data_IF_986239624336
#
_entry.id   IF_986239624336
#
_cell.length_a   1.000
_cell.length_b   1.000
_cell.length_c   1.000
_cell.angle_alpha   90.00
_cell.angle_beta   90.00
_cell.angle_gamma   90.00
#
_symmetry.space_group_name_H-M   'P 1'
#
loop_
_entity.id
_entity.type
_entity.pdbx_description
1 polymer ?
#
# COMPACT_ATOMS: atom_id res chain seq x y z
N UNK A 1 10.99 9.25 3.52
CA UNK A 1 9.66 9.63 2.42
C UNK A 1 9.50 9.43 1.40
N UNK A 2 10.54 9.01 0.72
CA UNK A 2 10.41 8.50 -0.63
C UNK A 2 10.21 7.28 -0.69
N UNK A 3 10.37 6.66 0.57
CA UNK A 3 9.97 5.02 0.87
C UNK A 3 8.73 4.94 0.47
N UNK A 4 7.86 5.88 1.09
CA UNK A 4 6.41 6.09 1.18
C UNK A 4 6.09 5.70 -0.48
N UNK A 5 6.74 6.85 -1.49
CA UNK A 5 6.26 7.09 -2.64
C UNK A 5 6.71 5.70 -3.60
N UNK A 6 7.22 4.77 -2.95
CA UNK A 6 7.32 3.56 -4.03
C UNK A 6 6.34 2.59 -3.37
N UNK A 7 6.31 2.66 -2.17
CA UNK A 7 5.19 1.86 -1.58
C UNK A 7 3.55 2.27 -1.94
N UNK A 8 3.42 3.28 -2.74
CA UNK A 8 2.05 4.39 -3.19
C UNK A 8 2.44 4.17 -4.33
N UNK A 9 3.66 3.94 -5.22
CA UNK A 9 3.61 3.55 -6.41
C UNK A 9 3.23 2.02 -6.85
N UNK A 10 3.79 1.28 -6.40
CA UNK A 10 3.49 -0.20 -6.48
C UNK A 10 1.95 -0.36 -6.56
N UNK A 11 1.55 -0.33 -5.11
CA UNK A 11 -0.02 0.16 -4.96
C UNK A 11 -0.55 0.47 -6.03
N UNK A 12 -0.50 1.70 -6.52
CA UNK A 12 -1.20 2.48 -7.22
C UNK A 12 -1.28 1.75 -8.67
N UNK A 13 0.28 1.50 -9.49
CA UNK A 13 0.13 0.02 -10.20
C UNK A 13 -0.58 -1.16 -9.91
N UNK A 14 -0.87 -1.82 -8.54
CA UNK A 14 -1.67 -2.94 -8.76
C UNK A 14 -3.37 -2.40 -8.64
N UNK A 15 -4.01 -1.23 -8.35
CA UNK A 15 -4.94 -0.49 -8.53
C UNK A 15 -5.65 -0.48 -9.93
N UNK A 16 -5.10 -0.57 -10.77
CA UNK A 16 -4.65 -0.10 -12.19
C UNK A 16 -6.27 -0.65 -13.20
N UNK A 17 -7.03 -1.65 -12.35
CA UNK A 17 -7.99 -2.62 -13.49
C UNK A 17 -8.69 -2.24 -12.45
N UNK A 18 -9.15 -1.61 -11.21
CA UNK A 18 -10.13 -1.80 -10.11
C UNK A 18 -10.24 -0.24 -10.04
N UNK A 19 -10.08 0.82 -10.44
CA UNK A 19 -10.35 2.30 -10.11
C UNK A 19 -11.31 2.27 -10.14
N UNK A 20 -11.54 3.62 -9.40
CA UNK A 20 -13.00 4.11 -8.99
C UNK A 20 -14.06 3.04 -7.78
N UNK A 21 -13.14 2.01 -8.05
CA UNK A 21 -13.95 1.12 -6.85
C UNK A 21 -13.40 1.54 -5.40
N UNK A 22 -14.29 0.98 -4.49
CA UNK A 22 -13.59 1.39 -3.36
C UNK A 22 -12.72 0.46 -2.49
N UNK A 23 -12.82 -0.66 -2.99
CA UNK A 23 -11.38 -1.88 -3.07
C UNK A 23 -10.35 -0.84 -3.39
N UNK A 24 -9.99 -0.69 -4.67
CA UNK A 24 -8.97 0.48 -5.09
C UNK A 24 -8.65 1.53 -4.27
N UNK A 25 -9.42 2.39 -3.72
CA UNK A 25 -8.91 3.64 -2.87
C UNK A 25 -8.68 3.14 -1.85
N UNK A 26 -9.22 1.93 -1.52
CA UNK A 26 -8.48 0.97 -0.13
C UNK A 26 -7.18 0.69 0.09
N UNK A 27 -6.90 0.14 -1.29
CA UNK A 27 -5.59 -0.64 -1.89
C UNK A 27 -4.19 0.45 -1.48
N UNK A 28 -4.96 1.99 -1.79
CA UNK A 28 -4.03 2.97 -1.53
C UNK A 28 -3.79 3.47 0.07
N UNK A 29 -4.90 3.74 0.75
CA UNK A 29 -4.74 3.56 2.11
C UNK A 29 -3.88 2.52 2.66
N UNK A 30 -4.03 1.14 2.24
CA UNK A 30 -3.32 -0.02 2.82
C UNK A 30 -1.66 0.24 2.74
N UNK A 31 -1.55 0.87 1.80
CA UNK A 31 -0.56 0.61 1.37
C UNK A 31 0.65 2.28 1.81
N UNK A 32 0.08 2.98 2.78
CA UNK A 32 0.46 4.15 3.42
C UNK A 32 -0.05 4.08 4.51
N UNK A 33 -1.03 3.31 5.11
CA UNK A 33 -1.28 3.29 6.49
C UNK A 33 -0.43 2.63 7.80
N UNK A 34 0.38 1.68 7.26
CA UNK A 34 1.27 0.99 8.26
C UNK A 34 2.72 2.13 9.17
N UNK A 35 2.88 3.15 7.90
CA UNK A 35 3.85 4.28 7.76
C UNK A 35 3.17 5.22 8.44
N UNK A 36 1.99 5.31 8.23
CA UNK A 36 1.36 6.81 8.74
C UNK A 36 1.03 6.61 10.14
N UNK A 37 0.81 5.26 10.57
CA UNK A 37 0.45 4.77 11.77
C UNK A 37 1.82 4.71 12.85
N UNK A 38 2.89 3.95 12.22
CA UNK A 38 4.01 3.73 13.20
C UNK A 38 4.76 5.28 13.57
N UNK A 39 4.62 5.86 12.70
CA UNK A 39 5.76 6.81 12.85
C UNK A 39 4.81 7.98 14.11
N UNK A 40 4.18 8.21 13.88
CA UNK A 40 3.73 8.98 15.17
C UNK A 40 3.53 8.29 16.40
N UNK A 41 3.39 6.72 16.69
CA UNK A 41 3.02 6.18 17.43
C UNK A 41 4.61 6.04 17.79
N UNK A 42 5.85 6.19 17.01
CA UNK A 42 7.13 5.44 17.07
C UNK A 42 7.75 7.07 17.58
N UNK A 43 7.89 8.18 17.03
CA UNK A 43 8.24 9.64 17.18
C UNK A 43 7.46 10.28 18.71
N UNK A 44 6.32 10.64 18.64
CA UNK A 44 5.75 11.15 19.71
C UNK A 44 5.34 10.39 21.08
N UNK A 45 4.92 9.10 20.63
CA UNK A 45 4.48 8.12 21.89
C UNK A 45 5.94 7.21 22.31
N UNK A 46 7.07 7.61 21.94
CA UNK A 46 7.90 6.65 22.21
C UNK A 46 7.89 4.98 22.18
N UNK A 47 6.48 4.58 21.49
CA UNK A 47 6.37 3.16 21.21
C UNK A 47 7.28 2.44 20.22
N UNK A 48 8.44 2.22 20.41
CA UNK A 48 9.26 1.30 19.74
C UNK A 48 8.70 0.01 19.13
N UNK A 49 7.75 -0.78 19.54
CA UNK A 49 6.77 -1.91 18.95
C UNK A 49 5.63 -1.35 18.30
N UNK A 50 5.34 0.22 18.06
CA UNK A 50 4.33 0.03 17.31
C UNK A 50 4.85 -0.16 15.87
N UNK A 51 5.88 0.16 15.30
CA UNK A 51 6.61 -0.52 13.84
C UNK A 51 6.89 -1.47 13.65
N UNK A 52 7.27 -2.55 14.53
CA UNK A 52 7.16 -3.72 14.98
C UNK A 52 5.66 -4.81 14.36
N UNK A 53 4.48 -4.14 15.03
CA UNK A 53 3.21 -4.61 15.00
C UNK A 53 2.55 -3.67 13.87
N UNK A 54 2.64 -2.89 13.78
CA UNK A 54 1.76 -2.45 11.88
C UNK A 54 2.29 -3.06 10.83
N UNK A 55 3.73 -2.94 11.01
CA UNK A 55 4.42 -3.97 9.58
C UNK A 55 4.48 -5.39 9.78
N UNK A 56 3.84 -5.82 10.74
CA UNK A 56 3.79 -7.44 10.84
C UNK A 56 2.55 -7.48 10.43
N UNK A 57 2.10 -9.06 9.55
CA UNK A 57 1.24 -9.79 9.05
C UNK A 57 -0.13 -10.16 9.47
N UNK A 58 0.18 -10.67 10.57
CA UNK A 58 -1.18 -11.22 11.74
C UNK A 58 -1.47 -10.20 12.63
N UNK A 59 -0.55 -8.77 12.67
CA UNK A 59 -1.63 -7.64 13.08
C UNK A 59 -2.35 -6.37 12.12
N UNK A 60 -0.93 -6.40 11.12
CA UNK A 60 -2.20 -6.12 9.69
C UNK A 60 -3.53 -6.65 9.61
N UNK A 61 -3.53 -8.11 9.80
CA UNK A 61 -4.83 -8.74 9.30
C UNK A 61 -6.07 -7.71 10.00
N UNK A 62 -5.87 -8.13 11.19
CA UNK A 62 -6.96 -7.34 12.40
C UNK A 62 -6.53 -5.67 12.54
N UNK A 63 -6.04 -4.68 11.94
CA UNK A 63 -6.12 -3.69 11.92
C UNK A 63 -6.65 -3.42 10.77
N UNK A 64 -6.50 -3.97 9.44
CA UNK A 64 -7.49 -4.34 8.37
C UNK A 64 -8.84 -4.22 8.75
N UNK A 65 -8.81 -5.03 9.33
CA UNK A 65 -10.11 -5.65 9.76
C UNK A 65 -11.16 -4.58 10.85
N UNK A 66 -10.60 -3.82 11.73
CA UNK A 66 -10.89 -3.02 12.55
C UNK A 66 -11.24 -1.49 11.52
N UNK A 67 -9.85 -1.35 10.85
CA UNK A 67 -10.12 -0.02 9.78
C UNK A 67 -11.14 -0.21 8.88
N UNK A 68 -11.34 -1.37 8.48
CA UNK A 68 -12.98 -1.23 7.65
C UNK A 68 -13.91 -1.15 8.10
N UNK A 69 -14.11 -1.67 9.44
CA UNK A 69 -15.22 -0.86 10.25
C UNK A 69 -15.94 0.36 10.17
N UNK A 70 -14.86 1.38 9.31
CA UNK A 70 -14.97 2.58 9.64
C UNK A 70 -15.96 3.09 8.45
N UNK A 71 -15.99 2.03 7.52
CA UNK A 71 -17.00 2.27 6.17
C UNK A 71 -18.68 1.62 6.36
N UNK A 72 -19.43 2.32 6.01
CA UNK A 72 -20.69 1.84 5.46
C UNK A 72 -20.97 0.12 5.41
N UNK A 73 -21.60 -0.15 6.01
CA UNK A 73 -22.12 -1.64 5.86
C UNK A 73 -21.74 -2.53 4.50
N UNK A 74 -22.33 -2.13 3.52
CA UNK A 74 -22.31 -2.77 1.79
C UNK A 74 -20.83 -2.41 1.24
N UNK A 75 -19.57 -1.57 2.17
CA UNK A 75 -18.57 -1.21 1.50
C UNK A 75 -17.61 -2.06 2.30
N UNK A 76 -17.63 -2.33 3.87
CA UNK A 76 -16.82 -3.10 4.56
C UNK A 76 -15.98 -4.38 3.77
N UNK A 77 -16.78 -4.86 3.21
CA UNK A 77 -15.55 -6.02 2.59
C UNK A 77 -14.61 -5.72 1.62
N UNK A 78 -15.29 -5.23 0.69
CA UNK A 78 -14.09 -4.25 -0.24
C UNK A 78 -12.98 -3.62 0.58
N UNK A 79 -13.66 -2.83 1.56
CA UNK A 79 -12.74 -2.22 2.32
C UNK A 79 -11.64 -2.94 2.91
N UNK A 80 -12.53 -3.28 3.80
CA UNK A 80 -10.88 -4.67 4.27
C UNK A 80 -9.80 -5.12 3.69
N UNK A 81 -10.63 -5.68 2.07
CA UNK A 81 -9.87 -6.73 0.86
C UNK A 81 -8.99 -5.65 0.81
N UNK A 82 -9.54 -4.61 0.14
CA UNK A 82 -8.58 -3.13 -0.24
C UNK A 82 -7.46 -3.01 0.72
N UNK A 83 -7.57 -2.72 1.79
CA UNK A 83 -6.32 -1.50 2.77
C UNK A 83 -5.49 -3.47 3.19
N UNK A 84 -6.05 -4.74 3.33
CA UNK A 84 -5.46 -5.84 3.73
C UNK A 84 -4.53 -6.60 2.88
N UNK A 85 -4.95 -6.08 1.18
CA UNK A 85 -3.62 -6.03 0.47
C UNK A 85 -3.00 -5.11 -0.34
N UNK A 86 -3.33 -4.04 0.46
CA UNK A 86 -2.71 -2.74 0.13
C UNK A 86 -1.44 -2.95 1.52
N UNK A 87 -1.44 -3.25 2.79
CA UNK A 87 -0.27 -3.41 3.27
C UNK A 87 0.27 -4.47 2.92
N UNK A 88 -0.19 -5.46 2.49
CA UNK A 88 0.91 -6.73 2.39
C UNK A 88 1.42 -6.50 1.17
N UNK A 89 1.10 -5.63 -0.17
CA UNK A 89 1.70 -5.25 -0.76
C UNK A 89 2.93 -4.03 -0.14
N UNK A 90 2.55 -3.45 0.76
CA UNK A 90 3.64 -2.51 1.57
C UNK A 90 4.99 -3.63 2.51
N UNK A 91 3.96 -4.56 3.02
CA UNK A 91 4.82 -5.50 3.74
C UNK A 91 5.95 -6.07 2.77
N UNK A 92 4.96 -6.46 1.47
CA UNK A 92 5.87 -7.31 0.56
C UNK A 92 7.09 -6.64 0.13
N UNK A 93 7.32 -5.46 0.02
CA UNK A 93 8.12 -4.49 -0.72
C UNK A 93 9.01 -4.20 0.33
N UNK A 94 8.82 -4.07 1.86
CA UNK A 94 9.82 -3.91 2.71
C UNK A 94 10.19 -5.45 2.88
N UNK A 95 10.16 -6.35 3.08
CA UNK A 95 10.76 -7.97 2.84
C UNK A 95 12.04 -7.92 1.63
N UNK A 96 11.96 -6.91 0.83
CA UNK A 96 13.18 -6.86 -0.15
C UNK A 96 14.04 -6.37 -0.20
N UNK A 97 13.64 -5.27 1.08
CA UNK A 97 14.95 -4.39 1.81
C UNK A 97 16.03 -4.52 2.98
N UNK A 98 17.05 -4.60 2.45
CA UNK A 98 18.48 -5.08 2.94
C UNK A 98 18.47 -4.01 4.60
N UNK A 99 18.37 -4.78 5.45
CA UNK A 99 18.55 -3.69 7.17
C UNK A 99 19.41 -4.66 7.85
N UNK A 100 20.94 -5.03 6.91
CA UNK A 100 22.19 -5.26 7.45
C UNK A 100 21.92 -6.70 8.62
N UNK A 101 21.40 -7.43 8.77
CA UNK A 101 21.13 -8.57 9.20
C UNK A 101 20.69 -8.08 10.70
N UNK A 102 19.51 -7.22 10.61
CA UNK A 102 18.52 -7.05 11.36
C UNK A 102 17.69 -7.44 11.87
N UNK A 103 17.01 -7.77 10.09
CA UNK A 103 15.59 -8.31 9.25
C UNK A 103 14.52 -6.94 8.69
N UNK A 104 14.09 -7.69 8.38
CA UNK A 104 12.63 -6.27 7.79
C UNK A 104 11.34 -6.28 8.59
N UNK A 105 11.00 -7.45 9.12
CA UNK A 105 9.50 -7.87 9.44
C UNK A 105 9.76 -8.93 10.24
N UNK A 106 8.69 -8.50 11.29
CA UNK A 106 8.50 -9.81 12.45
C UNK A 106 7.63 -10.85 11.95
N UNK A 107 7.33 -11.65 11.01
CA UNK A 107 6.17 -11.86 10.13
C UNK A 107 5.10 -12.75 11.53
N UNK A 108 5.47 -13.20 12.60
CA UNK A 108 4.87 -14.38 13.32
C UNK A 108 4.65 -13.19 14.79
N UNK A 109 4.66 -11.96 14.45
CA UNK A 109 4.52 -10.60 16.06
C UNK A 109 2.94 -10.61 16.16
N UNK A 110 2.16 -11.20 17.28
CA UNK A 110 3.31 -10.68 18.43
C UNK A 110 3.48 -12.03 19.16
N UNK A 111 3.38 -13.28 18.66
CA UNK A 111 3.77 -14.33 19.14
C UNK A 111 5.59 -14.91 18.94
N UNK A 112 6.00 -14.20 18.01
CA UNK A 112 7.67 -14.03 17.99
C UNK A 112 8.14 -12.85 17.63
N UNK A 113 8.91 -12.40 18.00
CA UNK A 113 9.89 -11.20 17.56
C UNK A 113 10.61 -11.50 16.65
N UNK A 114 11.26 -12.69 16.23
CA UNK A 114 12.00 -12.70 15.22
C UNK A 114 11.54 -11.87 13.69
N UNK A 115 13.02 -11.59 13.21
CA UNK A 115 12.45 -11.02 12.02
C UNK A 115 13.02 -11.53 11.03
N UNK A 116 12.25 -10.88 9.93
CA UNK A 116 12.88 -11.72 8.80
C UNK A 116 13.15 -10.82 7.42
N UNK A 117 13.77 -11.13 6.59
CA UNK A 117 13.72 -10.24 4.84
C UNK A 117 13.96 -11.07 3.98
N UNK A 118 13.18 -11.40 2.93
CA UNK A 118 13.63 -12.40 1.52
C UNK A 118 15.10 -11.97 0.92
N UNK A 119 15.12 -10.56 1.30
CA UNK A 119 16.61 -10.08 0.14
C UNK A 119 17.03 -9.19 0.54
N UNK A 120 18.34 -8.65 0.09
CA UNK A 120 18.90 -7.25 0.25
C UNK A 120 19.03 -6.22 -0.99
N UNK A 121 18.26 -6.27 -1.69
CA UNK A 121 17.79 -6.03 -3.07
C UNK A 121 17.67 -4.17 -3.08
N UNK A 122 17.10 -3.53 -2.26
CA UNK A 122 17.57 -2.33 -1.70
C UNK A 122 18.01 -1.40 -0.66
N UNK A 123 18.46 -0.80 -0.26
CA UNK A 123 18.82 0.00 0.75
C UNK A 123 17.57 0.76 1.01
N UNK A 124 17.88 1.61 2.49
CA UNK A 124 17.06 2.66 3.05
C UNK A 124 16.87 3.50 2.18
N UNK A 125 18.06 3.97 2.13
CA UNK A 125 18.48 5.07 0.98
C UNK A 125 18.49 5.12 -0.69
N UNK A 126 18.15 3.69 -1.28
CA UNK A 126 17.90 3.29 -2.74
C UNK A 126 16.83 4.40 -2.89
N UNK A 127 16.12 4.36 -1.68
CA UNK A 127 14.33 4.73 -1.70
C UNK A 127 14.57 6.12 -2.79
N UNK A 128 15.47 6.77 -2.51
CA UNK A 128 15.68 8.33 -3.04
C UNK A 128 15.81 7.98 -4.46
N UNK A 129 16.94 6.96 -4.87
CA UNK A 129 16.99 6.40 -6.22
C UNK A 129 16.15 6.09 -7.40
N UNK A 130 14.78 5.54 -6.79
CA UNK A 130 14.00 4.73 -6.75
C UNK A 130 12.61 6.05 -6.97
N UNK A 131 13.00 7.00 -6.13
CA UNK A 131 11.55 7.66 -6.37
C UNK A 131 11.65 8.42 -8.16
N UNK A 132 12.44 8.58 -9.03
CA UNK A 132 12.00 9.05 -10.18
C UNK A 132 11.37 7.70 -11.22
N UNK A 133 11.56 6.61 -10.73
CA UNK A 133 10.82 5.67 -11.31
C UNK A 133 9.61 5.31 -10.31
N UNK A 134 9.52 5.32 -9.32
CA UNK A 134 7.81 5.53 -8.80
C UNK A 134 7.02 6.82 -8.97
N UNK A 135 7.84 8.38 -9.47
CA UNK A 135 7.08 9.03 -10.12
C UNK A 135 6.48 8.46 -11.14
N UNK A 136 7.35 8.02 -12.42
CA UNK A 136 6.95 7.51 -13.55
C UNK A 136 6.14 6.27 -13.56
N UNK A 137 6.53 5.76 -13.11
CA UNK A 137 4.96 4.47 -12.79
C UNK A 137 3.49 5.55 -12.09
N UNK A 138 3.92 6.33 -11.40
CA UNK A 138 2.41 7.04 -10.80
C UNK A 138 2.47 7.31 -12.09
N UNK A 139 3.06 8.23 -12.86
CA UNK A 139 2.35 9.07 -14.18
C UNK A 139 1.94 8.01 -15.10
N UNK A 140 2.40 7.35 -16.12
CA UNK A 140 2.17 6.31 -16.46
C UNK A 140 0.69 5.80 -15.84
N UNK A 141 0.19 5.38 -14.90
CA UNK A 141 -0.73 4.82 -14.46
C UNK A 141 -2.18 5.94 -14.36
N UNK A 142 -1.83 6.94 -13.76
CA UNK A 142 -2.73 8.45 -13.80
C UNK A 142 -3.05 8.10 -15.81
N UNK A 143 -2.13 8.63 -16.39
CA UNK A 143 -2.02 8.85 -17.99
C UNK A 143 -2.63 7.71 -18.54
N UNK A 144 -2.57 6.14 -18.24
CA UNK A 144 -3.57 5.33 -18.43
C UNK A 144 -5.30 5.27 -18.38
N UNK A 145 -5.10 5.84 -17.13
CA UNK A 145 -6.38 5.73 -16.72
C UNK A 145 -7.16 7.18 -17.35
N UNK A 146 -6.70 8.06 -17.91
CA UNK A 146 -7.34 9.56 -18.22
C UNK A 146 -7.79 8.73 -19.86
N UNK A 147 -6.75 8.13 -20.65
CA UNK A 147 -7.14 7.50 -21.55
C UNK A 147 -8.28 6.69 -21.68
N UNK A 148 -8.13 5.94 -20.95
CA UNK A 148 -9.58 4.99 -20.85
C UNK A 148 -10.94 5.23 -20.22
N UNK A 149 -10.69 6.95 -19.62
CA UNK A 149 -11.93 7.16 -19.25
C UNK A 149 -12.59 8.18 -20.26
N UNK A 150 -11.32 8.73 -20.85
CA UNK A 150 -11.76 9.26 -22.51
C UNK A 150 -12.49 8.37 -23.85
N UNK A 151 -12.05 7.20 -23.51
CA UNK A 151 -12.31 6.51 -24.33
C UNK A 151 -13.79 5.65 -24.24
N UNK A 152 -13.99 5.95 -23.16
CA UNK A 152 -15.14 5.39 -22.45
C UNK A 152 -16.55 6.46 -22.98
N UNK A 153 -16.30 7.91 -22.34
CA UNK A 153 -16.33 8.90 -22.71
C UNK A 153 -17.24 9.43 -24.19
N UNK A 154 -16.28 9.36 -25.03
CA UNK A 154 -16.40 9.29 -27.00
C UNK A 154 -17.31 7.99 -27.18
N UNK A 155 -17.53 6.96 -26.52
CA UNK A 155 -18.46 5.63 -27.55
C UNK A 155 -20.07 6.14 -26.55
N UNK A 156 -20.31 7.02 -25.64
CA UNK A 156 -22.08 7.18 -25.39
C UNK A 156 -22.00 8.90 -26.25
N UNK A 157 -21.09 9.54 -26.40
CA UNK A 157 -21.48 10.25 -28.15
C UNK A 157 -22.21 10.06 -29.47
N UNK A 158 -22.22 8.61 -29.45
CA UNK A 158 -22.62 8.61 -30.67
C UNK A 158 -24.53 8.46 -30.54
N UNK A 159 -24.68 9.33 -31.78
CA UNK A 159 -26.55 9.42 -31.61
C UNK A 159 -26.89 8.21 -32.14
N UNK A 160 -28.23 7.57 -31.88
CA UNK A 160 -28.74 6.91 -31.50
C UNK A 160 -29.00 6.68 -33.43
N UNK A 161 -28.42 5.56 -34.22
CA UNK A 161 -28.94 5.19 -35.78
C UNK A 161 -30.59 5.76 -35.83
N UNK A 162 -30.86 6.72 -35.89
CA UNK A 162 -32.10 6.44 -36.64
C UNK A 162 -32.40 5.84 -38.06
#
# INVERSE_FOLDING_TARGET
MADLLVHYAVNRAASLGARGTVAAECLLLGAVLPDVLAKPLHIVFRLGWATTATHAPLTWLALAYVTAHLFRAPHRPAAFLGILLGGWLHIGVDLLRETMGLGAIALLYPFSVETFQLGGWYFSEDSLRLAPWALGTVALAEGWTARRRRRTAGSTSAPPAG
#
